data_IF_795034546119
#
_entry.id   IF_795034546119
#
_cell.length_a   1.000
_cell.length_b   1.000
_cell.length_c   1.000
_cell.angle_alpha   90.00
_cell.angle_beta   90.00
_cell.angle_gamma   90.00
#
_symmetry.space_group_name_H-M   'P 1'
#
loop_
_entity.id
_entity.type
_entity.pdbx_description
1 polymer ?
#
# COMPACT_ATOMS: atom_id res chain seq x y z
N UNK A 1 43.85 14.80 -33.50
CA UNK A 1 44.29 14.60 -32.11
C UNK A 1 43.16 15.45 -30.60
N UNK A 2 41.90 15.16 -30.81
CA UNK A 2 41.12 15.66 -29.18
C UNK A 2 40.79 14.35 -28.70
N UNK A 3 41.32 14.05 -27.72
CA UNK A 3 40.37 12.77 -26.96
C UNK A 3 39.21 12.87 -26.44
N UNK A 4 38.04 12.55 -26.96
CA UNK A 4 36.89 12.45 -26.23
C UNK A 4 36.59 10.75 -25.43
N UNK A 5 37.04 11.16 -24.15
CA UNK A 5 36.64 10.29 -23.34
C UNK A 5 35.58 9.66 -22.91
N UNK A 6 35.31 8.44 -23.47
CA UNK A 6 34.46 7.69 -24.02
C UNK A 6 33.93 7.04 -22.34
N UNK A 7 33.12 7.98 -21.30
CA UNK A 7 32.68 7.55 -20.09
C UNK A 7 31.72 6.17 -20.53
N UNK A 8 31.97 5.22 -20.24
CA UNK A 8 31.16 3.93 -19.97
C UNK A 8 30.09 3.58 -19.21
N UNK A 9 28.87 4.40 -19.84
CA UNK A 9 28.12 4.50 -19.07
C UNK A 9 27.65 3.12 -19.03
N UNK A 10 27.90 1.94 -17.91
CA UNK A 10 27.32 0.94 -18.11
C UNK A 10 25.75 0.96 -17.85
N UNK A 11 24.50 1.18 -18.48
CA UNK A 11 23.34 0.96 -18.40
C UNK A 11 23.44 -0.43 -17.84
N UNK A 12 23.63 -0.57 -16.01
CA UNK A 12 23.39 -1.53 -14.99
C UNK A 12 21.91 -1.02 -14.86
N UNK A 13 20.99 -1.94 -15.38
CA UNK A 13 19.52 -1.89 -14.85
C UNK A 13 19.45 -2.64 -13.65
N UNK A 14 19.66 -1.34 -12.71
CA UNK A 14 19.14 -2.09 -11.40
C UNK A 14 17.93 -2.10 -11.36
N UNK A 15 17.39 -3.75 -12.20
CA UNK A 15 15.84 -4.20 -11.31
C UNK A 15 15.94 -3.13 -10.32
N UNK A 16 15.11 -2.61 -9.81
CA UNK A 16 14.82 -1.73 -8.53
C UNK A 16 13.13 -3.28 -8.23
N UNK A 17 13.98 -3.98 -7.97
CA UNK A 17 13.31 -5.42 -6.67
C UNK A 17 12.49 -4.31 -5.38
N UNK A 18 10.90 -4.39 -5.21
CA UNK A 18 10.38 -3.97 -4.44
C UNK A 18 10.98 -4.48 -3.03
N UNK A 19 11.51 -5.83 -2.85
CA UNK A 19 11.50 -6.28 -1.99
C UNK A 19 12.39 -7.26 -2.19
N UNK A 20 13.82 -8.19 -1.96
CA UNK A 20 14.79 -9.11 -1.85
C UNK A 20 14.19 -10.32 -1.55
N UNK A 21 14.01 -11.42 -2.47
CA UNK A 21 13.65 -12.71 -2.38
C UNK A 21 13.49 -13.36 -0.72
N UNK A 22 12.40 -13.81 -0.21
CA UNK A 22 12.92 -14.41 1.46
C UNK A 22 12.73 -13.07 2.35
N UNK A 23 12.83 -12.09 2.01
CA UNK A 23 12.66 -10.83 3.11
C UNK A 23 11.39 -10.59 3.77
N UNK A 24 11.45 -10.68 4.91
CA UNK A 24 10.32 -10.49 6.08
C UNK A 24 9.78 -8.74 5.97
N UNK A 25 9.07 -8.42 5.35
CA UNK A 25 8.25 -6.98 5.63
C UNK A 25 7.22 -7.00 6.50
N UNK A 26 7.13 -5.98 7.29
CA UNK A 26 6.13 -5.20 8.61
C UNK A 26 5.13 -4.75 7.25
N UNK A 27 3.55 -5.22 8.25
CA UNK A 27 2.80 -4.37 7.32
C UNK A 27 1.78 -3.49 8.48
N UNK A 28 1.17 -2.44 7.39
CA UNK A 28 0.95 -1.24 8.47
C UNK A 28 -0.51 -2.05 9.55
N UNK A 29 -0.73 -3.04 9.41
CA UNK A 29 -1.77 -3.50 10.49
C UNK A 29 -1.36 -3.87 11.58
N UNK A 30 0.06 -3.71 11.49
CA UNK A 30 0.63 -4.44 12.90
C UNK A 30 0.36 -6.08 13.43
N UNK A 31 0.06 -6.32 12.22
CA UNK A 31 -0.69 -7.97 12.84
C UNK A 31 -0.41 -9.22 11.35
N UNK A 32 -0.72 -8.36 9.93
CA UNK A 32 -0.28 -9.40 9.03
C UNK A 32 1.14 -9.27 8.85
N UNK A 33 1.70 -10.67 8.52
CA UNK A 33 2.61 -10.76 7.97
C UNK A 33 3.15 -10.97 6.46
N UNK A 34 4.11 -10.29 5.93
CA UNK A 34 4.31 -10.36 4.48
C UNK A 34 6.01 -11.31 4.00
N UNK A 35 6.19 -12.19 3.31
CA UNK A 35 7.21 -12.42 2.57
C UNK A 35 7.72 -12.21 1.40
N UNK A 36 8.49 -11.55 0.40
CA UNK A 36 9.24 -11.51 -0.67
C UNK A 36 8.86 -12.58 -1.31
N UNK A 37 8.65 -12.94 -2.28
CA UNK A 37 8.01 -13.36 -3.40
C UNK A 37 8.65 -13.56 -5.00
N UNK A 38 9.35 -13.53 -5.41
CA UNK A 38 9.83 -13.18 -6.94
C UNK A 38 9.72 -11.79 -7.30
N UNK A 39 10.00 -11.02 -5.78
CA UNK A 39 10.50 -9.09 -5.86
C UNK A 39 8.95 -9.04 -5.64
N UNK A 40 7.46 -10.02 -5.00
CA UNK A 40 6.53 -9.13 -4.70
C UNK A 40 6.10 -9.66 -3.72
N UNK A 41 5.95 -8.79 -2.49
CA UNK A 41 5.18 -8.94 -1.45
C UNK A 41 4.15 -9.70 -1.11
N UNK A 42 4.19 -11.41 -0.61
CA UNK A 42 2.79 -11.90 -0.52
C UNK A 42 2.47 -11.94 1.06
N UNK A 43 1.59 -11.66 1.04
CA UNK A 43 1.00 -11.32 2.44
C UNK A 43 -0.20 -12.12 3.50
N UNK A 44 0.16 -12.18 4.54
CA UNK A 44 -1.18 -12.90 5.18
C UNK A 44 -2.40 -12.00 5.03
N UNK A 45 -3.70 -12.88 5.33
CA UNK A 45 -4.93 -11.78 5.44
C UNK A 45 -6.01 -12.36 6.97
N UNK A 46 -4.60 -12.26 7.93
CA UNK A 46 -5.18 -12.75 8.83
C UNK A 46 -6.44 -11.74 9.63
N UNK A 47 -7.47 -11.61 10.39
CA UNK A 47 -8.04 -10.63 10.67
C UNK A 47 -7.58 -10.29 12.13
N UNK A 48 -7.37 -9.01 12.66
CA UNK A 48 -6.29 -8.42 13.46
C UNK A 48 -7.00 -7.93 14.37
N UNK A 49 -6.57 -7.97 15.44
CA UNK A 49 -7.25 -7.71 16.95
C UNK A 49 -7.66 -6.18 17.00
N UNK A 50 -8.61 -5.74 17.54
CA UNK A 50 -8.89 -4.06 17.66
C UNK A 50 -7.96 -3.54 18.35
N UNK A 51 -7.45 -2.35 18.44
CA UNK A 51 -6.71 -1.61 18.92
C UNK A 51 -5.29 -1.89 18.61
N UNK A 52 -4.69 -2.10 17.47
CA UNK A 52 -3.41 -3.00 17.36
C UNK A 52 -3.36 -1.31 16.87
N UNK A 53 -2.26 -0.30 16.84
CA UNK A 53 -2.17 0.75 16.61
C UNK A 53 -0.76 1.18 16.03
N UNK A 54 -0.55 0.72 14.98
CA UNK A 54 0.98 0.70 14.18
C UNK A 54 1.82 1.63 14.74
N UNK A 55 3.00 1.33 14.47
CA UNK A 55 4.31 2.34 14.87
C UNK A 55 5.32 1.78 14.24
N UNK A 56 5.86 2.78 13.77
CA UNK A 56 6.97 2.27 12.66
C UNK A 56 8.44 3.07 13.29
N UNK A 57 9.58 2.55 12.90
CA UNK A 57 10.71 3.43 13.07
C UNK A 57 10.97 4.51 12.51
N UNK A 58 12.14 5.70 12.47
CA UNK A 58 12.78 6.61 11.56
C UNK A 58 13.41 5.56 10.56
N UNK A 59 12.69 5.67 8.68
CA UNK A 59 13.67 5.22 7.93
C UNK A 59 13.28 3.60 8.05
N UNK A 60 12.48 3.36 8.79
CA UNK A 60 11.72 1.83 8.02
C UNK A 60 10.60 1.62 7.18
N UNK A 61 11.03 0.49 6.45
CA UNK A 61 10.07 0.24 5.41
C UNK A 61 9.29 -0.76 5.62
N UNK A 62 7.90 -0.39 5.21
CA UNK A 62 6.77 -1.60 5.27
C UNK A 62 5.80 -1.53 4.02
N UNK A 63 4.54 -2.63 3.98
CA UNK A 63 3.98 -2.53 3.20
C UNK A 63 2.87 -1.82 4.03
N UNK A 64 1.94 -1.30 3.00
CA UNK A 64 0.37 -0.82 3.99
C UNK A 64 -0.73 -1.79 3.63
N UNK A 65 -1.42 -1.81 4.44
CA UNK A 65 -2.76 -2.28 4.57
C UNK A 65 -3.63 -3.04 2.95
N UNK A 66 -3.35 -2.32 2.19
CA UNK A 66 -3.65 -2.66 1.28
C UNK A 66 -2.64 -3.56 0.43
N UNK A 67 -1.93 -4.05 0.88
CA UNK A 67 -0.92 -5.39 0.91
C UNK A 67 -0.10 -5.17 -0.36
N UNK A 68 0.11 -3.90 -1.34
CA UNK A 68 0.91 -3.23 -2.07
C UNK A 68 1.65 -2.10 -2.40
N UNK A 69 1.27 -1.29 -1.50
CA UNK A 69 2.10 -0.22 -1.67
C UNK A 69 2.78 0.37 -0.42
N UNK A 70 3.92 0.51 -1.07
CA UNK A 70 5.64 0.20 0.02
C UNK A 70 5.56 1.58 0.51
N UNK A 71 5.54 1.98 1.95
CA UNK A 71 5.94 3.32 2.45
C UNK A 71 6.96 3.23 3.42
N UNK A 72 7.34 4.29 3.73
CA UNK A 72 8.46 4.74 4.75
C UNK A 72 8.23 5.66 5.47
N UNK A 73 9.00 5.48 6.42
CA UNK A 73 8.68 6.50 8.20
C UNK A 73 9.70 7.44 7.87
N UNK A 74 8.75 8.65 8.10
CA UNK A 74 9.26 9.91 8.67
C UNK A 74 10.08 9.98 9.93
N UNK A 75 11.21 10.81 10.68
CA UNK A 75 11.75 11.29 11.50
C UNK A 75 10.45 11.47 12.68
N UNK A 76 9.66 11.61 12.22
CA UNK A 76 8.35 12.35 12.99
C UNK A 76 7.51 11.01 13.27
N UNK A 77 7.67 9.73 12.68
CA UNK A 77 6.32 9.12 12.89
C UNK A 77 5.55 8.97 12.32
N UNK A 78 5.57 9.42 11.42
CA UNK A 78 4.56 9.58 10.10
C UNK A 78 5.10 9.07 9.10
N UNK A 79 4.22 8.19 8.04
CA UNK A 79 4.74 7.55 6.66
C UNK A 79 3.99 8.05 5.30
N UNK A 80 5.08 7.89 4.40
CA UNK A 80 4.71 8.19 3.13
C UNK A 80 4.53 7.01 2.15
N UNK A 81 3.53 6.57 1.07
CA UNK A 81 3.63 5.13 0.76
C UNK A 81 3.33 5.59 -0.86
N UNK A 82 4.38 4.58 -1.48
CA UNK A 82 4.31 4.79 -3.33
C UNK A 82 2.83 4.50 -3.08
N UNK A 83 2.24 5.61 -4.80
CA UNK A 83 1.37 4.97 -5.90
C UNK A 83 1.31 4.57 -6.71
N UNK A 84 1.49 3.29 -6.83
CA UNK A 84 1.47 2.33 -8.11
C UNK A 84 0.16 1.63 -8.37
N UNK A 85 0.32 0.89 -9.38
CA UNK A 85 -1.07 0.24 -9.71
C UNK A 85 -0.80 -1.42 -8.91
N UNK A 86 -2.23 -1.75 -8.06
CA UNK A 86 -2.23 -2.62 -6.77
C UNK A 86 -3.09 -3.36 -8.19
N UNK A 87 -3.09 -5.36 -7.92
CA UNK A 87 -3.71 -6.35 -8.37
C UNK A 87 -5.12 -5.86 -7.68
N UNK A 88 -6.22 -5.88 -8.01
CA UNK A 88 -7.39 -5.90 -7.66
C UNK A 88 -7.81 -4.36 -7.77
N UNK A 89 -7.11 -3.29 -7.84
CA UNK A 89 -7.42 -1.66 -7.70
C UNK A 89 -6.48 -0.99 -6.40
N UNK A 90 -6.33 0.20 -6.34
CA UNK A 90 -6.49 0.66 -5.04
C UNK A 90 -7.71 0.50 -4.40
N UNK A 91 -7.78 -0.26 -2.85
CA UNK A 91 -9.37 0.62 -1.75
C UNK A 91 -9.10 1.98 -2.37
N UNK A 92 -10.18 2.59 -3.02
CA UNK A 92 -10.13 3.79 -2.74
C UNK A 92 -10.17 4.26 -1.57
N UNK A 93 -9.52 5.26 -1.20
CA UNK A 93 -9.42 5.93 -0.21
C UNK A 93 -10.80 6.47 -0.14
N UNK A 94 -11.78 6.29 0.44
CA UNK A 94 -13.11 7.34 0.54
C UNK A 94 -12.56 9.00 0.43
N UNK A 95 -12.82 9.15 -0.43
CA UNK A 95 -13.31 10.68 0.14
C UNK A 95 -14.10 10.81 0.93
N UNK A 96 -13.68 11.71 1.66
CA UNK A 96 -14.87 11.62 3.23
C UNK A 96 -15.97 11.80 2.33
N UNK A 97 -17.02 11.27 3.26
CA UNK A 97 -18.64 11.50 2.62
C UNK A 97 -18.81 12.31 3.63
N UNK A 98 -20.10 12.85 3.49
CA UNK A 98 -20.76 13.75 4.50
C UNK A 98 -21.90 12.86 5.65
N UNK A 99 -21.93 12.58 6.61
CA UNK A 99 -22.31 11.92 7.38
C UNK A 99 -23.88 11.80 7.40
N UNK A 100 -24.56 10.48 7.50
CA UNK A 100 -26.05 10.43 6.87
C UNK A 100 -26.17 10.16 5.10
N UNK A 101 -25.28 11.01 4.50
CA UNK A 101 -25.52 11.01 3.25
C UNK A 101 -25.44 9.10 2.19
N UNK A 102 -26.56 8.98 1.46
CA UNK A 102 -26.75 7.92 0.93
C UNK A 102 -26.47 8.15 -0.58
N UNK A 103 -25.95 6.78 -1.31
CA UNK A 103 -26.01 7.16 -2.91
C UNK A 103 -25.66 5.69 -3.27
N UNK A 104 -25.34 5.83 -4.50
CA UNK A 104 -25.21 4.25 -5.41
C UNK A 104 -23.65 4.35 -6.27
N UNK A 105 -22.78 3.32 -6.23
CA UNK A 105 -21.90 3.44 -6.75
C UNK A 105 -22.12 1.97 -7.48
N UNK A 106 -22.33 2.10 -8.74
CA UNK A 106 -22.75 1.40 -9.79
C UNK A 106 -24.14 0.46 -9.52
N UNK A 107 -24.00 -0.72 -9.18
CA UNK A 107 -24.89 -1.19 -8.76
C UNK A 107 -25.20 -1.41 -6.89
N UNK A 108 -24.17 -1.35 -6.27
CA UNK A 108 -23.83 -1.27 -4.91
C UNK A 108 -25.05 0.18 -4.18
N UNK A 109 -25.37 -0.36 -3.08
CA UNK A 109 -26.07 0.67 -2.25
C UNK A 109 -25.01 1.14 -1.10
N UNK A 110 -24.36 2.79 -1.03
CA UNK A 110 -23.48 3.29 -0.56
C UNK A 110 -24.21 3.98 0.93
N UNK A 111 -23.97 4.17 2.13
CA UNK A 111 -24.08 5.15 2.58
C UNK A 111 -23.09 5.60 3.56
N UNK A 112 -23.01 7.23 4.18
CA UNK A 112 -21.76 7.12 5.26
C UNK A 112 -22.12 7.13 6.29
N UNK A 113 -21.28 6.85 7.18
CA UNK A 113 -21.26 6.27 8.84
C UNK A 113 -21.08 8.10 9.12
N UNK A 114 -20.73 8.00 10.24
CA UNK A 114 -21.01 9.39 11.99
C UNK A 114 -19.30 10.00 11.36
N UNK A 115 -18.71 8.44 11.66
CA UNK A 115 -16.73 8.61 11.20
C UNK A 115 -16.19 9.50 9.82
N UNK A 116 -17.72 9.74 8.78
CA UNK A 116 -17.22 10.63 7.42
C UNK A 116 -16.64 8.75 6.52
N UNK A 117 -16.70 8.01 7.06
CA UNK A 117 -16.42 6.36 6.26
C UNK A 117 -17.61 6.01 5.72
N UNK A 118 -17.61 5.43 4.34
CA UNK A 118 -18.50 5.21 3.16
C UNK A 118 -18.66 3.77 3.85
N UNK A 119 -20.02 3.14 3.56
CA UNK A 119 -19.93 1.98 3.65
C UNK A 119 -20.69 1.50 2.79
N UNK A 120 -21.21 0.30 2.13
CA UNK A 120 -21.02 0.50 0.68
C UNK A 120 -21.39 -1.66 0.72
N UNK A 121 -22.65 -1.71 -0.07
CA UNK A 121 -22.85 -3.42 -0.18
C UNK A 121 -21.61 -3.90 -1.46
N UNK A 122 -22.20 -5.25 -1.35
CA UNK A 122 -20.26 -5.76 -2.23
C UNK A 122 -20.94 -6.65 -2.82
N UNK A 123 -22.02 -6.07 -3.94
CA UNK A 123 -22.70 -6.99 -5.17
C UNK A 123 -21.64 -7.08 -5.93
N UNK A 124 -21.65 -8.29 -6.96
CA UNK A 124 -20.82 -8.20 -8.57
C UNK A 124 -21.84 -7.59 -9.27
N UNK A 125 -21.21 -6.27 -9.93
CA UNK A 125 -22.23 -6.09 -10.56
C UNK A 125 -21.71 -5.70 -11.89
N UNK A 126 -23.02 -6.08 -13.00
CA UNK A 126 -23.01 -6.70 -14.74
C UNK A 126 -22.60 -5.61 -15.43
#
# INVERSE_FOLDING_TARGET
MKAALILLCVFVFVAVEACKDGDRLLVADGCNKCRCVNGTPACTKMFCPPGIKFKCNPGEMFIAKDGCSECICSAKGKHACSRKGCPGGRPKRAAGCTPGQVWKESCNDCFCADSAVPICTQKLCL
#
